data_IF_694455948474
#
_entry.id   IF_694455948474
#
_cell.length_a   1.000
_cell.length_b   1.000
_cell.length_c   1.000
_cell.angle_alpha   90.00
_cell.angle_beta   90.00
_cell.angle_gamma   90.00
#
_symmetry.space_group_name_H-M   'P 1'
#
loop_
_entity.id
_entity.type
_entity.pdbx_description
1 polymer ?
#
# COMPACT_ATOMS: atom_id res chain seq x y z
N UNK A 1 -11.80 8.47 -2.16
CA UNK A 1 -10.91 10.05 -2.59
C UNK A 1 -11.37 10.99 -0.85
N UNK A 2 -10.56 10.53 0.35
CA UNK A 2 -10.41 11.62 1.25
C UNK A 2 -10.63 12.84 1.29
N UNK A 3 -11.02 13.39 1.99
CA UNK A 3 -10.90 15.11 1.63
C UNK A 3 -9.69 15.63 3.06
N UNK A 4 -8.40 16.03 3.00
CA UNK A 4 -7.94 16.64 4.03
C UNK A 4 -8.05 18.28 4.00
N UNK A 5 -8.04 18.13 5.74
CA UNK A 5 -8.07 19.64 6.51
C UNK A 5 -7.38 20.58 5.50
N UNK A 6 -7.96 21.91 5.85
CA UNK A 6 -7.09 23.06 5.19
C UNK A 6 -5.34 23.02 5.52
N UNK A 7 -4.16 23.34 4.92
CA UNK A 7 -3.02 23.57 4.95
C UNK A 7 -2.59 21.63 5.43
N UNK A 8 -3.33 20.63 5.37
CA UNK A 8 -2.37 19.28 4.90
C UNK A 8 -2.06 19.22 3.65
N UNK A 9 -1.13 18.23 3.57
CA UNK A 9 -0.32 18.28 2.16
C UNK A 9 0.02 16.84 1.94
N UNK A 10 0.18 16.26 3.51
CA UNK A 10 0.78 14.68 2.82
C UNK A 10 -0.42 13.94 4.36
N UNK A 11 -0.40 13.15 4.15
CA UNK A 11 -0.93 11.50 5.19
C UNK A 11 -0.30 10.61 4.60
N UNK A 12 0.90 10.03 5.51
CA UNK A 12 0.80 8.31 6.19
C UNK A 12 0.00 8.12 6.70
N UNK A 13 -0.82 6.59 6.15
CA UNK A 13 -1.64 5.24 6.21
C UNK A 13 -0.91 4.18 6.67
N UNK A 14 -1.19 3.76 7.40
CA UNK A 14 -1.11 2.28 7.66
C UNK A 14 -2.30 1.62 7.66
N UNK A 15 -2.47 0.91 6.51
CA UNK A 15 -3.80 -0.13 7.11
C UNK A 15 -3.49 -1.54 6.32
N UNK A 16 -4.22 -2.59 6.23
CA UNK A 16 -4.01 -3.76 6.18
C UNK A 16 -5.05 -4.59 5.02
N UNK A 17 -6.06 -3.63 4.80
CA UNK A 17 -6.95 -3.71 3.58
C UNK A 17 -6.34 -3.31 2.51
N UNK A 18 -5.92 -4.05 1.37
CA UNK A 18 -5.01 -3.75 0.42
C UNK A 18 -5.89 -2.93 -0.48
N UNK A 19 -7.39 -3.18 -0.59
CA UNK A 19 -8.08 -2.51 -1.84
C UNK A 19 -8.20 -1.06 -1.06
N UNK A 20 -8.62 -0.72 -0.15
CA UNK A 20 -8.18 0.84 0.23
C UNK A 20 -6.56 1.63 0.37
N UNK A 21 -5.88 0.77 0.40
CA UNK A 21 -4.55 1.05 0.50
C UNK A 21 -4.41 1.55 -1.26
N UNK A 22 -4.75 0.78 -2.32
CA UNK A 22 -4.45 0.68 -3.79
C UNK A 22 -5.46 2.31 -4.57
N UNK A 23 -7.01 2.25 -4.15
CA UNK A 23 -7.47 3.57 -4.11
C UNK A 23 -7.20 4.95 -3.72
N UNK A 24 -6.09 5.24 -2.68
CA UNK A 24 -6.09 6.34 -1.80
C UNK A 24 -4.83 6.35 -2.04
N UNK A 25 -3.74 6.04 -1.64
CA UNK A 25 -2.26 5.85 -2.06
C UNK A 25 -1.79 6.13 -3.34
N UNK A 26 -1.10 7.44 -3.21
CA UNK A 26 -0.02 7.90 -4.43
C UNK A 26 1.07 6.94 -4.46
N UNK A 27 1.74 6.11 -3.05
CA UNK A 27 3.09 5.72 -3.09
C UNK A 27 2.55 4.94 -1.29
N UNK A 28 3.07 3.70 -1.82
CA UNK A 28 2.99 2.85 -1.34
C UNK A 28 4.14 1.93 -0.78
N UNK A 29 4.25 1.59 0.51
CA UNK A 29 5.82 1.03 1.33
C UNK A 29 5.28 -0.54 1.39
N UNK A 30 5.95 -1.36 1.60
CA UNK A 30 4.99 -2.75 1.80
C UNK A 30 6.26 -3.18 3.02
N UNK A 31 6.25 -3.70 3.77
CA UNK A 31 6.89 -4.46 5.03
C UNK A 31 6.47 -5.51 5.42
N UNK A 32 7.22 -6.87 5.25
CA UNK A 32 7.35 -8.01 5.61
C UNK A 32 8.35 -7.83 6.73
N UNK A 33 7.59 -8.94 8.26
CA UNK A 33 8.45 -9.26 9.11
C UNK A 33 9.48 -7.78 9.70
N UNK A 34 8.90 -6.54 9.11
CA UNK A 34 9.81 -5.67 9.73
C UNK A 34 10.86 -5.60 8.47
N UNK A 35 11.24 -5.49 7.74
CA UNK A 35 11.88 -5.61 6.43
C UNK A 35 11.14 -5.18 5.45
N UNK A 36 11.72 -3.96 4.58
CA UNK A 36 10.42 -3.21 3.29
C UNK A 36 11.36 -4.39 2.07
N UNK A 37 10.16 -4.83 1.63
CA UNK A 37 10.24 -5.75 0.70
C UNK A 37 9.39 -5.39 -0.71
N UNK A 38 9.03 -3.87 -0.58
CA UNK A 38 8.46 -3.20 -2.09
C UNK A 38 8.61 -1.81 -1.78
N UNK A 39 8.40 -0.98 -2.79
CA UNK A 39 7.84 0.65 -2.99
C UNK A 39 7.70 0.87 -4.54
N UNK A 40 6.55 1.52 -4.55
CA UNK A 40 6.10 2.31 -5.84
C UNK A 40 4.77 2.85 -5.43
N UNK A 41 4.57 2.75 -6.97
CA UNK A 41 2.85 3.12 -7.09
C UNK A 41 1.80 1.86 -6.95
N UNK A 42 0.98 1.96 -6.97
CA UNK A 42 -0.33 1.10 -6.53
C UNK A 42 -0.13 -0.18 -7.78
N UNK A 43 0.23 0.59 -9.28
CA UNK A 43 0.34 -0.50 -10.60
C UNK A 43 1.80 -1.27 -10.21
N UNK A 44 2.16 -0.79 -9.80
CA UNK A 44 3.31 -1.38 -9.54
C UNK A 44 3.66 -2.32 -8.44
N UNK A 45 2.91 -2.32 -7.23
CA UNK A 45 2.65 -2.65 -5.66
C UNK A 45 2.04 -4.05 -6.41
N UNK A 46 1.14 -4.03 -6.80
CA UNK A 46 -0.01 -4.77 -7.19
C UNK A 46 0.30 -6.34 -7.91
N UNK A 47 1.64 -5.85 -8.69
CA UNK A 47 1.91 -6.77 -9.97
C UNK A 47 3.35 -7.08 -9.05
N UNK A 48 4.28 -6.64 -8.01
CA UNK A 48 5.26 -6.86 -7.06
C UNK A 48 4.59 -8.80 -6.59
N UNK A 49 5.65 -9.52 -7.29
CA UNK A 49 5.67 -10.86 -6.89
C UNK A 49 6.09 -11.49 -5.28
N UNK A 50 6.99 -10.52 -5.09
CA UNK A 50 7.12 -10.50 -3.46
C UNK A 50 5.69 -10.32 -2.83
N UNK A 51 5.32 -8.82 -2.67
CA UNK A 51 4.33 -8.61 -2.19
C UNK A 51 3.16 -9.26 -2.44
N UNK A 52 2.57 -10.17 -3.70
CA UNK A 52 1.42 -10.65 -3.81
C UNK A 52 2.02 -11.89 -3.32
N UNK A 53 2.92 -12.35 -2.69
CA UNK A 53 3.54 -13.72 -1.87
C UNK A 53 3.39 -13.49 -0.73
N UNK A 54 3.67 -12.28 0.09
CA UNK A 54 3.71 -11.95 1.38
C UNK A 54 2.13 -11.77 2.13
N UNK A 55 1.23 -10.91 1.23
CA UNK A 55 -0.55 -10.19 1.29
C UNK A 55 -1.03 -10.65 0.64
N UNK A 56 -0.88 -11.08 -0.96
CA UNK A 56 -2.08 -11.60 -1.95
C UNK A 56 -2.53 -12.81 -1.94
N UNK A 57 -1.63 -13.72 -1.46
CA UNK A 57 -1.73 -15.31 -1.75
C UNK A 57 -1.70 -15.54 -0.38
N UNK A 58 -2.63 -16.82 -0.15
CA UNK A 58 -3.49 -17.67 -0.98
C UNK A 58 -5.28 -17.15 -0.57
N UNK A 59 -5.72 -16.89 -1.44
CA UNK A 59 -7.33 -16.67 -1.04
C UNK A 59 -7.62 -18.58 -1.01
N UNK A 60 -7.93 -19.04 -0.22
CA UNK A 60 -8.77 -20.27 -0.41
C UNK A 60 -9.74 -20.64 -1.06
#
# INVERSE_FOLDING_TARGET
>A
NPTLRDGVTCIVLVEHDMGVVMDVADRIIVLDFGRKIAEGTPDEIKTNPEVIKAYLGQEA
#
